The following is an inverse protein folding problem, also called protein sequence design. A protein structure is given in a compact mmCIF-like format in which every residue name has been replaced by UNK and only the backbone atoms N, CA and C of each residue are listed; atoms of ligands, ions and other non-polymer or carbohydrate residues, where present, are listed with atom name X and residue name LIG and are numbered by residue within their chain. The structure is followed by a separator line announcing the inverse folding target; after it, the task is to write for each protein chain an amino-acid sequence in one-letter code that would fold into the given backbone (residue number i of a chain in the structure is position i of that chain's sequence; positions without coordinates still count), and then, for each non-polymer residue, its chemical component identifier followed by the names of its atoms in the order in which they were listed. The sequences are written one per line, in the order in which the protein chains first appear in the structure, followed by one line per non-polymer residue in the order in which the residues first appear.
data_IF_446924155043
#
_entry.id   IF_446924155043
#
_cell.length_a   1.000
_cell.length_b   1.000
_cell.length_c   1.000
_cell.angle_alpha   90.00
_cell.angle_beta   90.00
_cell.angle_gamma   90.00
#
_symmetry.space_group_name_H-M   'P 1'
#
loop_
_entity.id
_entity.type
_entity.pdbx_description
1 polymer ?
#
# COMPACT_ATOMS: atom_id res chain seq x y z
N UNK A 1 -19.67 -11.67 29.96
CA UNK A 1 -18.52 -10.98 28.59
C UNK A 1 -19.27 -9.47 28.73
N UNK A 2 -17.99 -8.32 28.87
CA UNK A 2 -19.10 -7.17 28.47
C UNK A 2 -19.70 -7.32 27.35
N UNK A 3 -21.01 -6.56 27.20
CA UNK A 3 -21.82 -6.96 25.88
C UNK A 3 -21.05 -5.84 25.11
N UNK A 4 -20.55 -6.37 24.00
CA UNK A 4 -19.93 -5.80 22.84
C UNK A 4 -21.19 -4.73 22.52
N UNK A 5 -21.04 -3.55 22.66
CA UNK A 5 -21.24 -2.03 21.78
C UNK A 5 -21.40 -2.08 20.53
N UNK A 6 -21.99 -2.64 19.56
CA UNK A 6 -21.26 -2.79 18.16
C UNK A 6 -20.97 -1.60 17.66
N UNK A 7 -21.35 -0.22 18.19
CA UNK A 7 -21.11 1.04 17.66
C UNK A 7 -19.82 1.70 18.01
N UNK A 8 -19.23 1.12 19.37
CA UNK A 8 -18.45 1.72 19.71
C UNK A 8 -16.85 1.14 19.68
N UNK A 9 -17.45 -0.66 19.47
CA UNK A 9 -16.32 -1.41 18.26
C UNK A 9 -16.08 -0.88 17.06
N UNK A 10 -17.12 -0.38 16.42
CA UNK A 10 -16.60 -0.02 14.84
C UNK A 10 -15.77 1.21 15.33
N UNK A 11 -16.02 2.25 15.44
CA UNK A 11 -15.90 3.67 15.93
C UNK A 11 -14.23 3.29 16.39
N UNK A 12 -14.05 2.61 17.02
CA UNK A 12 -12.69 1.91 17.95
C UNK A 12 -11.66 1.39 16.01
N UNK A 13 -12.81 1.12 15.67
CA UNK A 13 -11.52 0.08 14.08
C UNK A 13 -11.70 0.70 13.39
N UNK A 14 -12.46 1.85 13.30
CA UNK A 14 -11.98 2.86 12.13
C UNK A 14 -11.09 4.39 12.59
N UNK A 15 -10.75 4.55 13.68
CA UNK A 15 -10.04 5.34 14.69
C UNK A 15 -8.84 4.81 14.47
N UNK A 16 -8.27 3.68 14.96
CA UNK A 16 -7.43 2.32 14.59
C UNK A 16 -6.77 2.75 13.18
N UNK A 17 -7.74 2.31 11.91
CA UNK A 17 -7.19 2.21 10.90
C UNK A 17 -6.77 3.68 10.34
N UNK A 18 -7.57 4.08 10.21
CA UNK A 18 -7.29 5.94 10.28
C UNK A 18 -5.83 6.40 11.15
N UNK A 19 -5.56 6.17 11.95
CA UNK A 19 -4.35 6.61 12.70
C UNK A 19 -3.27 5.87 12.21
N UNK A 20 -3.11 4.17 11.98
CA UNK A 20 -2.17 3.40 11.46
C UNK A 20 -1.78 4.16 10.17
N UNK A 21 -2.37 4.40 8.69
CA UNK A 21 -2.41 5.22 8.01
C UNK A 21 -2.12 6.66 8.38
N UNK A 22 -2.48 7.21 8.89
CA UNK A 22 -1.66 8.47 9.63
C UNK A 22 0.06 8.06 9.83
N UNK A 23 0.12 6.97 10.77
CA UNK A 23 1.50 6.69 10.56
C UNK A 23 2.13 6.41 9.85
N UNK A 24 1.75 5.49 8.69
CA UNK A 24 2.61 5.34 7.84
C UNK A 24 2.97 6.57 7.13
N UNK A 25 1.82 7.34 6.86
CA UNK A 25 1.76 8.66 6.18
C UNK A 25 2.82 9.63 6.62
N UNK A 26 2.59 10.17 7.57
CA UNK A 26 3.75 10.64 8.37
C UNK A 26 4.98 10.63 8.40
N UNK A 27 5.45 9.38 7.61
CA UNK A 27 7.21 8.80 7.66
C UNK A 27 7.30 9.63 6.09
N UNK A 28 6.29 8.89 5.10
CA UNK A 28 6.89 9.40 3.77
C UNK A 28 7.96 10.90 3.18
N UNK A 29 7.13 12.20 3.85
CA UNK A 29 8.21 12.97 3.25
C UNK A 29 9.37 13.25 3.75
N UNK A 30 9.73 12.68 5.46
CA UNK A 30 11.04 12.79 5.61
C UNK A 30 11.69 11.32 5.76
N UNK A 31 11.29 10.44 5.05
CA UNK A 31 12.11 8.95 4.53
C UNK A 31 13.56 9.87 3.81
N UNK A 32 13.33 10.33 2.65
CA UNK A 32 14.55 10.88 1.91
C UNK A 32 15.70 11.70 3.08
N UNK A 33 15.45 12.70 3.89
CA UNK A 33 16.68 13.26 4.64
C UNK A 33 16.78 12.29 5.80
N UNK A 34 16.05 11.27 6.54
CA UNK A 34 16.22 10.22 7.37
C UNK A 34 17.18 9.28 6.71
N UNK A 35 17.19 8.97 5.65
CA UNK A 35 18.14 7.75 4.94
C UNK A 35 19.18 8.62 4.54
N UNK A 36 19.30 9.93 3.79
CA UNK A 36 20.95 11.07 3.72
C UNK A 36 21.53 11.09 5.49
N UNK A 37 20.66 11.15 6.04
CA UNK A 37 21.65 11.43 7.82
C UNK A 37 22.20 10.28 8.07
N UNK A 38 21.38 8.80 7.87
CA UNK A 38 21.64 7.38 8.46
C UNK A 38 22.80 7.18 7.63
N UNK A 39 23.05 7.12 6.82
CA UNK A 39 24.20 6.71 5.21
C UNK A 39 25.04 7.61 5.33
N UNK A 40 25.08 8.51 5.22
CA UNK A 40 26.26 9.59 4.84
C UNK A 40 26.12 9.69 3.64
N UNK A 41 25.47 8.79 2.97
CA UNK A 41 25.30 8.84 1.49
C UNK A 41 24.74 9.97 0.38
N UNK A 42 25.07 9.46 -0.66
CA UNK A 42 24.19 10.69 -1.81
C UNK A 42 22.42 10.35 -1.67
N UNK A 43 21.83 10.66 -2.73
CA UNK A 43 20.57 10.73 -2.21
C UNK A 43 19.89 9.46 -3.15
N UNK A 44 20.17 8.90 -4.01
CA UNK A 44 20.37 8.05 -5.08
C UNK A 44 20.70 6.81 -4.03
N UNK A 45 21.82 6.72 -3.65
CA UNK A 45 22.58 5.58 -2.38
C UNK A 45 21.37 5.67 -1.29
N UNK A 46 20.62 6.49 -0.99
CA UNK A 46 20.20 6.93 0.09
C UNK A 46 18.53 6.16 -0.26
N UNK A 47 17.91 6.52 -1.58
CA UNK A 47 16.96 5.61 -1.90
C UNK A 47 16.96 4.26 -2.35
N UNK A 48 17.85 3.60 -2.34
CA UNK A 48 18.08 2.51 -2.64
C UNK A 48 18.18 1.71 -1.43
N UNK A 49 18.62 2.00 0.00
CA UNK A 49 18.43 1.59 1.33
C UNK A 49 17.11 1.84 1.73
N UNK A 50 16.54 2.86 1.32
CA UNK A 50 14.85 3.09 1.73
C UNK A 50 14.12 1.77 0.69
N UNK A 51 14.85 1.72 -0.30
CA UNK A 51 13.97 0.29 -1.35
C UNK A 51 14.02 -0.52 -0.15
N UNK A 52 15.30 -1.11 0.13
CA UNK A 52 15.64 -1.96 0.80
C UNK A 52 15.01 -2.53 2.10
N UNK A 53 14.98 -1.27 3.42
CA UNK A 53 13.79 -1.47 4.15
C UNK A 53 12.81 -1.37 3.83
N UNK A 54 11.52 -0.56 2.99
CA UNK A 54 10.53 -1.13 2.13
C UNK A 54 10.54 -2.68 1.62
N UNK A 55 11.09 -3.55 1.39
CA UNK A 55 11.01 -4.31 0.66
C UNK A 55 11.11 -5.39 1.87
N UNK A 56 12.25 -5.12 3.07
CA UNK A 56 12.26 -6.09 3.72
C UNK A 56 10.85 -6.36 5.13
N UNK A 57 10.49 -4.86 5.03
CA UNK A 57 8.73 -5.12 5.91
C UNK A 57 8.01 -5.97 4.57
N UNK A 58 7.96 -5.67 3.66
CA UNK A 58 6.91 -6.50 2.30
C UNK A 58 7.29 -7.87 2.65
N UNK A 59 8.40 -8.30 2.71
CA UNK A 59 9.14 -9.49 2.57
C UNK A 59 8.76 -10.23 4.08
N UNK A 60 8.54 -9.80 5.22
CA UNK A 60 8.04 -10.24 6.68
C UNK A 60 6.60 -10.20 6.29
N UNK A 61 6.46 -9.52 6.29
CA UNK A 61 4.71 -9.70 6.22
C UNK A 61 4.09 -10.63 5.38
N UNK A 62 4.78 -10.95 4.12
CA UNK A 62 4.22 -11.61 3.57
C UNK A 62 4.45 -12.96 3.95
N UNK A 63 5.35 -13.15 4.53
CA UNK A 63 6.12 -14.55 5.00
C UNK A 63 5.02 -14.78 6.31
N UNK A 64 4.95 -13.58 7.37
CA UNK A 64 4.31 -13.89 8.54
C UNK A 64 2.80 -13.51 8.71
N UNK A 65 2.14 -12.51 7.29
CA UNK A 65 0.76 -12.27 7.71
C UNK A 65 -0.07 -13.59 8.07
N UNK A 66 0.08 -14.75 7.26
CA UNK A 66 -0.89 -16.03 7.19
C UNK A 66 -0.62 -16.45 8.73
N UNK A 67 0.84 -16.63 9.08
CA UNK A 67 0.95 -16.81 10.74
C UNK A 67 0.34 -15.95 11.47
N UNK A 68 0.45 -14.66 11.56
CA UNK A 68 -0.18 -13.58 12.82
C UNK A 68 -1.86 -14.00 12.53
N UNK A 69 -2.00 -14.23 11.17
CA UNK A 69 -3.83 -14.33 10.57
C UNK A 69 -3.95 -16.05 11.95
N UNK A 70 -3.23 -16.43 11.60
CA UNK A 70 -3.65 -17.88 11.57
C UNK A 70 -3.64 -18.11 13.70
N UNK A 71 -2.57 -16.88 14.00
CA UNK A 71 -2.68 -16.96 15.68
C UNK A 71 -3.63 -16.08 16.20
N UNK A 72 -4.25 -15.11 15.19
CA UNK A 72 -5.49 -14.22 15.71
C UNK A 72 -6.65 -15.26 15.60
N UNK A 73 -6.94 -16.37 14.89
CA UNK A 73 -7.69 -17.51 14.78
C UNK A 73 -7.88 -18.28 16.35
N UNK A 74 -6.40 -18.19 16.55
CA UNK A 74 -6.62 -19.36 17.79
C UNK A 74 -6.16 -18.79 19.12
N UNK A 75 -5.61 -17.23 19.40
CA UNK A 75 -5.93 -16.64 20.24
C UNK A 75 -6.80 -16.07 20.38
N UNK A 76 -7.37 -15.52 20.19
CA UNK A 76 -8.47 -13.97 19.60
C UNK A 76 -7.80 -13.18 18.80
N UNK A 77 -9.15 -12.05 18.50
CA UNK A 77 -8.85 -11.08 17.68
C UNK A 77 -8.10 -9.86 17.97
N UNK A 78 -8.22 -9.37 19.78
CA UNK A 78 -7.83 -8.41 20.39
C UNK A 78 -6.53 -8.80 21.18
N UNK A 79 -6.07 -9.83 21.24
CA UNK A 79 -4.43 -9.91 21.93
C UNK A 79 -3.52 -9.71 20.73
N UNK A 80 -3.91 -10.52 19.82
CA UNK A 80 -2.96 -10.23 18.34
C UNK A 80 -3.53 -8.95 17.57
N UNK A 81 -4.08 -8.05 18.00
CA UNK A 81 -4.53 -6.86 17.17
C UNK A 81 -3.48 -5.81 18.29
N UNK A 82 -3.94 -6.19 19.90
CA UNK A 82 -3.09 -5.24 20.84
C UNK A 82 -1.57 -5.28 20.44
N UNK A 83 -0.52 -6.33 20.57
CA UNK A 83 0.42 -6.83 20.24
C UNK A 83 1.08 -6.10 19.04
N UNK A 84 0.76 -5.93 17.75
CA UNK A 84 0.57 -5.57 16.64
C UNK A 84 0.63 -3.81 16.66
N UNK A 85 0.09 -3.53 17.55
CA UNK A 85 -0.11 -2.27 17.93
C UNK A 85 1.27 -1.92 19.20
N UNK A 86 1.49 -2.51 20.15
CA UNK A 86 2.66 -2.45 20.40
C UNK A 86 3.95 -2.25 19.78
N UNK A 87 4.09 -3.38 19.19
CA UNK A 87 5.38 -3.77 17.68
C UNK A 87 5.29 -2.36 17.05
N UNK A 88 4.12 -1.79 16.28
CA UNK A 88 3.98 -0.86 16.10
C UNK A 88 4.62 0.89 16.64
N UNK A 89 4.10 0.64 17.78
CA UNK A 89 4.94 1.70 18.89
C UNK A 89 6.50 2.08 19.28
N UNK A 90 7.19 0.69 19.23
CA UNK A 90 7.97 0.35 19.42
C UNK A 90 9.32 0.37 18.03
N UNK A 91 8.79 -0.03 16.51
CA UNK A 91 9.14 0.10 15.13
C UNK A 91 9.05 1.96 14.86
N UNK A 92 8.18 3.02 15.46
CA UNK A 92 8.27 3.78 14.94
C UNK A 92 9.40 4.89 16.16
N UNK A 93 9.12 4.52 17.30
CA UNK A 93 10.26 4.41 18.69
C UNK A 93 11.82 4.32 18.12
N UNK A 94 11.98 3.19 17.44
CA UNK A 94 13.72 2.92 16.99
C UNK A 94 13.87 3.67 15.27
N UNK A 95 12.90 3.63 14.83
CA UNK A 95 13.47 4.33 13.82
C UNK A 95 13.31 5.97 14.10
N UNK A 96 12.50 6.86 15.66
CA UNK A 96 12.97 8.30 15.73
C UNK A 96 14.20 8.23 16.32
N UNK A 97 14.96 7.24 17.10
CA UNK A 97 16.18 6.86 17.80
C UNK A 97 17.35 6.59 16.69
N UNK A 98 17.23 6.13 15.63
CA UNK A 98 17.89 4.94 14.92
C UNK A 98 19.08 5.80 13.96
N UNK A 99 20.10 5.71 14.55
CA UNK A 99 21.73 6.32 13.62
C UNK A 99 22.25 5.34 12.81
N UNK A 100 21.51 4.18 12.71
CA UNK A 100 22.35 3.33 11.98
C UNK A 100 21.37 2.47 10.81
N UNK A 101 21.67 2.51 9.45
CA UNK A 101 21.11 1.08 8.47
C UNK A 101 20.27 -0.35 9.34
N UNK A 102 21.49 -0.46 10.07
CA UNK A 102 20.86 -1.95 10.69
C UNK A 102 19.67 -1.92 11.72
N UNK A 103 19.65 -0.95 12.19
CA UNK A 103 18.83 -0.59 13.50
C UNK A 103 17.28 -0.24 12.70
N UNK A 104 17.10 0.38 11.54
CA UNK A 104 16.38 0.76 11.06
C UNK A 104 15.78 -0.67 10.32
N UNK A 105 16.92 -1.59 9.74
CA UNK A 105 16.43 -2.55 9.08
C UNK A 105 15.72 -3.82 10.19
N UNK A 106 16.72 -3.90 11.53
CA UNK A 106 15.92 -4.41 12.77
C UNK A 106 14.32 -3.99 13.23
N UNK A 107 14.42 -2.55 12.87
CA UNK A 107 12.67 -2.48 13.29
C UNK A 107 11.88 -2.25 11.68
N UNK A 108 12.50 -2.48 10.57
CA UNK A 108 11.41 -2.89 9.77
C UNK A 108 10.79 -4.53 10.08
N UNK A 109 12.32 -5.27 9.76
CA UNK A 109 11.91 -6.66 9.87
C UNK A 109 11.26 -6.99 10.97
N UNK A 110 11.30 -6.55 12.80
CA UNK A 110 10.33 -6.92 13.32
C UNK A 110 8.76 -6.06 13.32
N UNK A 111 8.69 -5.21 12.57
CA UNK A 111 7.55 -4.18 12.17
C UNK A 111 6.87 -5.46 11.30
N UNK A 112 7.24 -5.64 10.25
CA UNK A 112 7.07 -6.33 9.03
C UNK A 112 6.14 -7.96 9.61
N UNK A 113 7.56 -8.30 10.79
CA UNK A 113 6.55 -9.57 11.43
C UNK A 113 4.96 -9.19 12.17
N UNK A 114 5.08 -8.55 12.65
CA UNK A 114 3.62 -8.17 13.25
C UNK A 114 2.59 -7.23 12.63
N UNK A 115 2.89 -7.10 11.41
CA UNK A 115 1.90 -6.29 10.34
C UNK A 115 0.52 -6.67 10.29
N UNK A 116 0.45 -7.18 11.21
CA UNK A 116 -1.39 -7.55 10.92
C UNK A 116 -2.58 -6.96 11.55
N UNK A 117 -2.53 -5.99 12.03
CA UNK A 117 -3.36 -4.54 11.95
C UNK A 117 -4.62 -4.73 10.82
N UNK A 118 -4.67 -4.10 9.57
CA UNK A 118 -5.30 -4.03 8.61
C UNK A 118 -6.23 -5.79 8.47
N UNK A 119 -5.51 -6.74 8.72
CA UNK A 119 -6.27 -8.05 8.27
C UNK A 119 -7.06 -8.21 9.55
N UNK A 120 -6.52 -7.88 10.74
CA UNK A 120 -7.09 -8.33 12.09
C UNK A 120 -8.16 -7.43 12.14
N UNK A 121 -7.92 -6.17 11.99
CA UNK A 121 -9.26 -5.44 11.81
C UNK A 121 -10.21 -5.41 10.95
N UNK A 122 -10.08 -6.04 9.94
CA UNK A 122 -11.13 -6.71 8.59
C UNK A 122 -11.92 -8.02 9.39
N UNK A 123 -10.86 -8.99 9.85
CA UNK A 123 -11.48 -10.24 10.33
C UNK A 123 -12.13 -9.38 11.35
N UNK A 124 -12.20 -8.49 12.52
CA UNK A 124 -12.72 -8.56 13.62
C UNK A 124 -13.91 -7.70 13.09
N UNK A 125 -13.87 -6.98 12.46
CA UNK A 125 -15.22 -6.23 11.60
C UNK A 125 -16.12 -7.35 10.80
N UNK A 126 -15.55 -8.44 10.20
CA UNK A 126 -15.85 -9.68 10.12
C UNK A 126 -17.01 -10.20 10.81
N UNK A 127 -16.41 -10.72 11.85
CA UNK A 127 -16.96 -11.15 13.46
C UNK A 127 -17.74 -10.31 13.99
N UNK A 128 -18.19 -9.34 13.82
CA UNK A 128 -19.44 -8.16 14.60
C UNK A 128 -20.03 -7.57 13.47
N UNK A 129 -20.31 -8.02 12.33
CA UNK A 129 -21.28 -7.60 10.93
C UNK A 129 -21.77 -8.68 10.75
N UNK A 130 -23.08 -8.41 10.45
CA UNK A 130 -23.96 -8.95 9.81
C UNK A 130 -23.40 -9.31 8.24
N UNK A 131 -23.75 -10.44 7.79
CA UNK A 131 -23.48 -10.76 6.28
C UNK A 131 -23.94 -9.52 4.99
N UNK A 132 -25.12 -9.15 5.38
CA UNK A 132 -25.75 -8.04 4.48
C UNK A 132 -24.73 -6.63 4.44
N UNK A 133 -24.44 -6.83 5.70
CA UNK A 133 -24.16 -5.59 5.77
C UNK A 133 -22.23 -4.77 6.15
N UNK A 134 -21.70 -6.42 5.42
CA UNK A 134 -20.29 -6.26 5.66
C UNK A 134 -19.93 -5.64 4.83
N UNK A 135 -20.18 -5.49 3.11
CA UNK A 135 -19.69 -4.54 2.25
C UNK A 135 -19.23 -2.94 2.36
N UNK A 136 -20.63 -2.84 2.87
CA UNK A 136 -20.42 -1.32 3.40
C UNK A 136 -20.06 -1.01 4.80
N UNK A 137 -19.35 -1.83 5.66
CA UNK A 137 -18.76 -1.75 6.77
C UNK A 137 -17.08 -1.88 6.16
N UNK A 138 -16.69 -2.29 5.26
CA UNK A 138 -15.26 -2.74 4.59
C UNK A 138 -15.00 -1.63 3.82
N UNK A 139 -16.08 -0.58 3.33
CA UNK A 139 -16.19 0.31 2.49
C UNK A 139 -15.51 1.99 3.55
N UNK A 140 -16.59 1.29 4.89
CA UNK A 140 -15.88 2.54 6.12
C UNK A 140 -14.35 2.10 6.11
N UNK A 141 -13.86 1.51 6.49
CA UNK A 141 -12.71 0.55 6.71
C UNK A 141 -11.41 1.75 5.63
N UNK A 142 -12.10 0.60 4.29
CA UNK A 142 -11.08 1.72 2.80
C UNK A 142 -10.86 2.99 2.85
N UNK A 143 -12.16 4.13 3.38
CA UNK A 143 -12.38 5.30 3.68
C UNK A 143 -11.48 5.82 4.82
N UNK A 144 -11.39 5.21 6.11
CA UNK A 144 -10.77 5.79 7.41
C UNK A 144 -9.01 5.06 6.80
N UNK A 145 -9.15 4.11 6.69
CA UNK A 145 -7.58 4.22 5.76
C UNK A 145 -7.22 5.60 4.96
N UNK A 146 -7.76 6.03 3.79
CA UNK A 146 -7.57 6.64 2.55
C UNK A 146 -7.56 8.27 3.47
N UNK A 147 -8.63 8.77 4.20
CA UNK A 147 -8.19 9.78 4.70
C UNK A 147 -7.18 9.95 5.79
N UNK A 148 -6.85 8.76 6.27
CA UNK A 148 -5.75 8.80 7.33
C UNK A 148 -4.38 8.98 6.44
N UNK A 149 -4.19 8.47 4.99
CA UNK A 149 -2.91 8.16 4.12
C UNK A 149 -2.90 9.75 3.38
N UNK A 150 -4.24 10.33 3.56
CA UNK A 150 -4.50 11.74 2.46
C UNK A 150 -3.62 12.89 4.15
N UNK A 151 -4.00 12.53 5.44
CA UNK A 151 -4.08 13.66 6.32
C UNK A 151 -2.21 13.37 7.20
N UNK A 152 -1.83 12.58 7.01
CA UNK A 152 -0.34 11.97 7.23
C UNK A 152 0.32 12.45 6.79
N UNK A 153 1.17 12.05 5.18
CA UNK A 153 1.99 13.15 4.86
C UNK A 153 1.89 14.72 5.05
N UNK A 154 0.99 15.30 5.16
CA UNK A 154 0.52 16.70 5.10
C UNK A 154 1.14 16.96 6.61
N UNK A 155 0.88 16.13 7.77
CA UNK A 155 0.99 16.49 8.79
C UNK A 155 2.70 16.04 9.09
N UNK A 156 3.29 15.08 8.37
CA UNK A 156 4.45 14.89 8.35
C UNK A 156 5.50 15.50 7.90
N UNK A 157 5.02 16.18 6.72
CA UNK A 157 6.00 16.96 6.38
C UNK A 157 5.68 18.63 7.35
N UNK A 158 5.04 19.13 7.47
CA UNK A 158 4.44 19.88 8.67
C UNK A 158 5.76 19.69 9.82
N UNK A 159 5.49 18.74 10.38
CA UNK A 159 6.26 18.10 11.41
C UNK A 159 8.05 18.38 11.11
N UNK A 160 8.15 17.81 9.73
CA UNK A 160 9.33 17.95 9.44
C UNK A 160 10.12 19.27 9.21
N UNK A 161 9.54 20.53 9.78
CA UNK A 161 10.06 21.90 9.59
C UNK A 161 11.05 21.79 11.20
N UNK A 162 10.23 21.18 11.77
CA UNK A 162 10.87 21.29 13.24
C UNK A 162 11.80 20.42 13.17
N UNK A 163 11.69 19.68 13.06
CA UNK A 163 12.88 18.03 13.20
C UNK A 163 12.86 16.69 12.41
N UNK A 164 13.73 16.46 11.51
CA UNK A 164 13.86 15.60 10.87
C UNK A 164 13.01 13.89 11.45
N UNK A 165 13.15 14.25 12.82
CA UNK A 165 12.49 12.80 13.52
C UNK A 165 11.25 13.17 14.04
N UNK A 166 10.76 14.25 14.41
CA UNK A 166 9.27 14.52 15.16
C UNK A 166 8.63 13.83 14.20
N UNK A 167 8.33 13.63 12.84
CA UNK A 167 7.14 12.43 12.63
C UNK A 167 7.10 11.40 13.06
N UNK A 168 8.38 10.76 13.39
CA UNK A 168 8.68 9.59 14.06
C UNK A 168 7.89 9.75 15.34
N UNK A 169 8.11 10.49 16.10
CA UNK A 169 8.35 10.68 17.40
C UNK A 169 6.31 10.48 17.42
N UNK A 170 5.62 11.45 16.59
CA UNK A 170 4.39 12.20 16.70
C UNK A 170 3.92 10.58 16.39
N UNK A 171 4.26 9.35 15.32
CA UNK A 171 3.26 8.45 14.76
C UNK A 171 3.66 7.38 16.27
N UNK A 172 5.07 7.20 16.72
CA UNK A 172 4.67 6.49 18.30
C UNK A 172 3.61 7.04 19.23
N UNK A 173 3.91 8.03 19.51
CA UNK A 173 2.61 8.99 20.04
C UNK A 173 0.92 8.52 19.90
N UNK A 174 1.11 8.73 18.69
CA UNK A 174 -0.23 8.05 17.70
C UNK A 174 -0.77 6.24 18.19
N UNK A 175 0.42 6.24 17.61
CA UNK A 175 0.07 4.17 18.01
C UNK A 175 -0.19 3.93 19.61
N UNK A 176 0.78 4.51 20.33
CA UNK A 176 0.70 4.61 21.60
C UNK A 176 -0.77 4.76 22.44
N UNK A 177 -1.46 5.73 21.81
CA UNK A 177 -2.62 6.60 22.30
C UNK A 177 -3.46 5.47 21.64
N UNK A 178 -3.35 4.89 20.04
CA UNK A 178 -4.51 3.77 19.99
C UNK A 178 -4.13 2.60 20.98
N UNK A 179 -3.19 1.92 21.27
CA UNK A 179 -2.75 1.18 22.01
C UNK A 179 -3.64 1.10 23.24
N UNK A 180 -3.30 2.04 23.99
CA UNK A 180 -4.20 2.89 25.14
C UNK A 180 -5.89 2.98 24.90
N UNK A 181 -6.42 3.32 24.22
CA UNK A 181 -7.42 3.09 23.92
C UNK A 181 -7.84 1.93 23.79
N UNK A 182 -7.18 0.99 22.56
CA UNK A 182 -7.64 -0.21 22.05
C UNK A 182 -7.71 -1.25 23.69
N UNK A 183 -6.65 -0.90 24.62
CA UNK A 183 -6.86 -2.10 25.63
C UNK A 183 -8.09 -1.87 26.59
N UNK A 184 -8.23 -0.38 26.79
CA UNK A 184 -9.78 -0.32 27.43
C UNK A 184 -10.91 -0.70 26.84
N UNK A 185 -11.08 0.32 25.55
CA UNK A 185 -12.52 -0.37 24.85
C UNK A 185 -12.91 -1.42 23.99
N UNK A 186 -11.48 -2.26 23.19
CA UNK A 186 -11.87 -3.29 22.70
C UNK A 186 -12.04 -4.61 22.95
N UNK A 187 -13.20 -5.20 22.97
CA UNK A 187 -13.54 -6.33 23.48
C UNK A 187 -13.27 -7.54 22.42
N UNK A 188 -12.76 -8.40 23.11
CA UNK A 188 -12.80 -9.65 22.28
C UNK A 188 -13.94 -10.06 21.29
N UNK A 189 -13.49 -10.22 20.05
CA UNK A 189 -14.84 -10.60 18.83
C UNK A 189 -14.70 -12.17 18.46
N UNK A 190 -14.01 -12.85 18.46
CA UNK A 190 -13.94 -14.37 18.57
C UNK A 190 -14.41 -15.14 19.85
N UNK A 191 -15.47 -15.42 19.52
CA UNK A 191 -15.94 -16.25 20.78
C UNK A 191 -15.13 -17.78 21.32
N UNK A 192 -15.02 -18.08 22.31
CA UNK A 192 -14.23 -19.36 22.63
C UNK A 192 -14.30 -20.14 21.46
N UNK A 193 -15.87 -20.95 21.55
CA UNK A 193 -15.68 -22.30 20.31
C UNK A 193 -15.72 -21.98 18.82
N UNK A 194 -15.68 -20.93 18.32
CA UNK A 194 -15.57 -20.38 17.38
C UNK A 194 -13.98 -20.31 16.72
N UNK A 195 -12.66 -20.41 18.03
CA UNK A 195 -11.38 -20.44 17.58
C UNK A 195 -11.22 -21.74 16.82
N UNK A 196 -10.08 -21.59 16.31
CA UNK A 196 -9.30 -22.88 15.51
C UNK A 196 -7.82 -22.93 15.96
N UNK A 197 -7.63 -24.49 15.89
CA UNK A 197 -6.39 -24.74 16.26
C UNK A 197 -5.28 -24.05 15.39
N UNK A 198 -4.02 -24.07 15.45
CA UNK A 198 -3.35 -23.60 14.72
C UNK A 198 -2.83 -24.73 13.77
N UNK A 199 -2.70 -24.39 12.16
CA UNK A 199 -2.01 -24.90 11.10
C UNK A 199 -1.42 -24.70 10.32
N UNK A 200 -0.19 -25.47 10.20
CA UNK A 200 0.78 -24.81 9.44
C UNK A 200 0.80 -24.81 7.85
N UNK A 201 -0.58 -25.73 7.06
CA UNK A 201 -0.80 -25.92 6.46
C UNK A 201 -1.09 -24.11 5.75
N UNK A 202 -2.09 -23.97 6.63
CA UNK A 202 -3.00 -22.54 6.48
C UNK A 202 -2.25 -21.70 6.97
N UNK A 203 -0.89 -21.54 7.50
CA UNK A 203 0.18 -20.38 7.66
C UNK A 203 1.16 -20.31 6.48
N UNK A 204 0.64 -20.83 5.50
CA UNK A 204 1.74 -21.02 4.59
C UNK A 204 2.03 -19.98 3.04
N UNK A 205 2.22 -18.99 3.21
CA UNK A 205 2.11 -17.93 2.22
C UNK A 205 2.22 -18.43 0.71
N UNK A 206 2.90 -19.04 0.39
CA UNK A 206 2.92 -19.85 -0.75
C UNK A 206 1.76 -20.36 -1.54
N UNK A 207 1.24 -21.07 -0.66
CA UNK A 207 -0.37 -21.64 -0.88
C UNK A 207 -1.32 -21.03 -2.08
N UNK A 208 -1.42 -19.72 -2.14
CA UNK A 208 -1.76 -18.93 -2.86
C UNK A 208 -1.64 -19.18 -4.44
N UNK A 209 -0.19 -19.24 -4.64
CA UNK A 209 0.26 -19.57 -5.77
C UNK A 209 0.24 -20.70 -6.40
N UNK A 210 -0.40 -21.55 -5.65
CA UNK A 210 -0.59 -23.38 -6.11
C UNK A 210 -2.12 -23.22 -6.67
N UNK A 211 -2.84 -22.36 -6.12
CA UNK A 211 -4.75 -21.68 -6.40
C UNK A 211 -4.66 -21.52 -7.86
N UNK A 212 -3.13 -20.60 -7.99
CA UNK A 212 -3.26 -19.99 -9.52
C UNK A 212 -3.72 -21.49 -11.07
N UNK A 213 -3.45 -22.56 -10.70
CA UNK A 213 -3.23 -23.50 -11.27
C UNK A 213 -4.43 -24.28 -11.29
N UNK A 214 -5.43 -23.93 -10.18
CA UNK A 214 -6.96 -24.02 -10.45
C UNK A 214 -7.69 -23.18 -11.09
N UNK A 215 -7.22 -22.15 -11.67
CA UNK A 215 -8.27 -20.62 -11.93
C UNK A 215 -7.45 -20.42 -13.80
N UNK A 216 -7.37 -21.14 -14.79
CA UNK A 216 -6.62 -20.96 -16.05
C UNK A 216 -7.25 -20.08 -16.77
N UNK A 217 -8.47 -19.16 -17.43
CA UNK A 217 -8.89 -18.17 -17.19
C UNK A 217 -8.08 -17.14 -16.75
N UNK A 218 -7.65 -17.22 -15.93
CA UNK A 218 -7.62 -15.83 -14.64
C UNK A 218 -5.63 -15.53 -14.90
N UNK A 219 -5.26 -16.24 -15.75
CA UNK A 219 -3.62 -16.27 -15.78
C UNK A 219 -3.03 -14.80 -15.90
N UNK A 220 -3.78 -14.79 -17.57
CA UNK A 220 -3.30 -13.52 -18.22
C UNK A 220 -3.63 -12.18 -16.90
N UNK A 221 -5.10 -11.99 -16.55
CA UNK A 221 -5.51 -11.43 -16.24
C UNK A 221 -5.22 -10.85 -14.63
N UNK A 222 -4.57 -12.23 -14.41
CA UNK A 222 -4.06 -11.58 -12.97
C UNK A 222 -2.00 -11.23 -13.34
N UNK A 223 -1.88 -12.22 -14.83
CA UNK A 223 -0.43 -11.33 -14.50
C UNK A 223 0.09 -9.88 -15.22
N UNK A 224 -1.60 -9.09 -15.49
CA UNK A 224 -1.40 -7.75 -16.07
C UNK A 224 -1.99 -6.95 -14.79
N UNK A 225 -2.81 -7.33 -14.00
CA UNK A 225 -2.48 -6.87 -12.18
C UNK A 225 -1.52 -6.85 -11.51
N UNK A 226 -0.23 -7.71 -11.83
CA UNK A 226 0.68 -7.82 -11.02
C UNK A 226 2.05 -6.68 -12.11
N UNK A 227 1.38 -6.68 -12.92
CA UNK A 227 2.61 -5.72 -13.26
C UNK A 227 2.25 -4.52 -13.56
N UNK A 228 0.59 -3.90 -13.47
CA UNK A 228 -0.32 -2.86 -12.98
C UNK A 228 0.43 -2.45 -11.01
N UNK A 229 0.39 -3.49 -10.80
CA UNK A 229 0.53 -3.32 -9.11
C UNK A 229 2.35 -2.97 -8.94
N UNK A 230 3.01 -3.65 -9.59
CA UNK A 230 4.23 -3.44 -9.61
C UNK A 230 4.87 -1.99 -10.57
N UNK A 231 4.25 -1.94 -11.44
CA UNK A 231 3.94 0.28 -12.00
C UNK A 231 3.53 0.67 -11.02
N UNK A 232 2.59 0.16 -10.69
CA UNK A 232 1.61 1.77 -9.29
C UNK A 232 2.79 1.65 -8.51
N UNK A 233 3.04 0.30 -7.68
CA UNK A 233 4.14 1.05 -6.71
C UNK A 233 5.10 1.68 -5.99
N UNK A 234 5.84 2.66 -7.70
CA UNK A 234 7.04 3.81 -7.76
C UNK A 234 6.29 4.59 -6.88
N UNK A 235 4.96 5.05 -6.96
CA UNK A 235 4.57 6.30 -6.68
C UNK A 235 5.03 6.36 -4.79
N UNK A 236 4.72 5.15 -4.31
CA UNK A 236 5.13 5.27 -2.55
C UNK A 236 6.57 4.78 -2.54
N UNK A 237 6.99 4.09 -3.40
CA UNK A 237 9.03 3.63 -3.28
C UNK A 237 9.60 5.16 -3.51
N UNK A 238 9.17 5.77 -4.29
CA UNK A 238 9.96 6.85 -4.99
C UNK A 238 9.04 8.45 -4.91
N UNK A 239 8.55 8.13 -4.67
CA UNK A 239 7.73 10.09 -4.83
C UNK A 239 8.81 10.71 -3.74
N UNK A 240 8.61 10.57 -2.64
CA UNK A 240 9.66 11.71 -1.56
C UNK A 240 11.47 11.86 -1.88
N UNK A 241 11.97 10.69 -2.52
CA UNK A 241 13.29 10.73 -3.24
C UNK A 241 13.12 11.52 -4.48
N UNK A 242 12.27 11.54 -5.43
CA UNK A 242 12.13 12.34 -6.63
C UNK A 242 11.64 13.22 -6.35
N UNK A 243 10.74 13.58 -5.73
CA UNK A 243 10.14 14.95 -5.49
C UNK A 243 11.93 15.83 -4.87
N UNK A 244 12.68 15.25 -4.12
CA UNK A 244 14.03 16.01 -3.51
C UNK A 244 14.77 16.27 -4.56
N UNK A 245 15.11 15.08 -5.44
CA UNK A 245 16.34 15.48 -6.42
C UNK A 245 15.86 16.24 -7.54
N UNK A 246 14.39 15.93 -8.40
CA UNK A 246 14.51 16.43 -9.65
C UNK A 246 13.63 18.08 -9.38
N UNK A 247 13.06 18.57 -8.38
CA UNK A 247 12.64 19.66 -7.71
C UNK A 247 13.01 20.52 -6.49
N UNK A 248 14.03 20.15 -5.99
CA UNK A 248 14.34 20.63 -4.76
C UNK A 248 13.09 20.78 -3.80
N UNK A 249 11.96 19.89 -3.63
CA UNK A 249 11.36 19.78 -2.65
C UNK A 249 11.89 19.50 -1.13
N UNK A 250 11.49 20.37 -0.36
CA UNK A 250 11.54 19.97 1.23
C UNK A 250 10.48 18.65 1.63
N UNK A 251 10.37 18.17 2.95
CA UNK A 251 9.33 17.20 3.42
C UNK A 251 7.78 18.37 3.32
N UNK A 252 7.74 19.19 3.57
CA UNK A 252 6.43 20.01 3.42
C UNK A 252 5.75 20.28 2.04
N UNK A 253 6.64 20.28 0.94
CA UNK A 253 6.09 20.40 -0.67
C UNK A 253 5.62 18.68 -0.61
N UNK A 254 6.74 17.89 -0.55
CA UNK A 254 6.34 16.52 -0.44
C UNK A 254 5.09 15.97 -0.19
N UNK A 255 4.70 16.24 1.16
CA UNK A 255 3.66 15.97 2.18
C UNK A 255 2.46 16.75 1.34
N UNK A 256 2.26 17.56 0.90
CA UNK A 256 1.47 18.84 0.32
C UNK A 256 1.18 17.81 -0.90
N UNK A 257 1.96 17.64 -1.84
CA UNK A 257 1.74 17.05 -3.10
C UNK A 257 1.25 15.43 -3.02
N UNK A 258 1.76 14.77 -1.59
CA UNK A 258 0.62 13.62 -1.62
C UNK A 258 -0.49 13.59 -1.01
N UNK A 259 -0.99 14.57 -0.24
CA UNK A 259 -1.87 14.48 0.35
C UNK A 259 -3.12 14.92 -0.84
N UNK A 260 -2.49 16.06 -1.97
CA UNK A 260 -3.33 16.38 -3.16
C UNK A 260 -3.18 15.37 -4.07
N UNK A 261 -2.61 14.22 -4.43
CA UNK A 261 -2.51 13.23 -4.95
C UNK A 261 -3.92 12.10 -4.45
N UNK A 262 -3.48 12.07 -3.24
CA UNK A 262 -4.50 11.23 -2.20
C UNK A 262 -5.96 11.67 -2.51
N UNK A 263 -6.36 13.24 -2.56
CA UNK A 263 -7.17 13.54 -2.66
C UNK A 263 -8.05 13.56 -4.24
N UNK A 264 -7.53 13.47 -4.72
CA UNK A 264 -7.50 13.60 -6.34
C UNK A 264 -7.86 12.07 -6.64
N UNK A 265 -7.40 11.04 -5.95
CA UNK A 265 -7.19 9.66 -6.21
C UNK A 265 -9.16 9.52 -5.51
N UNK A 266 -9.01 9.87 -4.67
CA UNK A 266 -10.08 9.32 -3.44
C UNK A 266 -12.06 9.84 -4.56
N UNK A 267 -11.38 11.11 -4.96
CA UNK A 267 -12.17 11.87 -5.77
C UNK A 267 -13.00 11.05 -6.94
N UNK A 268 -11.54 10.74 -7.58
CA UNK A 268 -11.93 9.75 -8.73
C UNK A 268 -12.34 8.36 -9.05
N UNK A 269 -11.94 7.81 -7.87
CA UNK A 269 -12.69 6.23 -7.28
C UNK A 269 -14.18 6.93 -7.03
N UNK A 270 -14.32 7.50 -6.44
CA UNK A 270 -15.71 8.01 -5.67
C UNK A 270 -17.11 8.42 -6.88
N UNK A 271 -16.35 9.63 -7.85
CA UNK A 271 -17.33 9.57 -8.95
C UNK A 271 -17.09 9.28 -10.15
N UNK A 272 -15.47 8.72 -10.84
CA UNK A 272 -15.43 7.78 -11.99
C UNK A 272 -15.52 6.52 -12.31
N UNK A 273 -14.90 5.93 -11.34
CA UNK A 273 -15.14 4.67 -11.32
C UNK A 273 -16.42 3.60 -11.88
N UNK A 274 -17.47 4.04 -10.71
CA UNK A 274 -18.82 3.50 -10.95
C UNK A 274 -19.56 3.82 -12.56
N UNK A 275 -19.86 5.23 -12.85
CA UNK A 275 -20.18 5.55 -14.19
C UNK A 275 -19.66 5.32 -15.00
N UNK A 276 -17.94 5.02 -15.33
CA UNK A 276 -17.26 4.86 -16.43
C UNK A 276 -17.68 2.95 -16.55
N UNK A 277 -17.15 2.64 -15.76
CA UNK A 277 -17.88 0.83 -15.82
C UNK A 277 -19.19 0.40 -16.49
N UNK A 278 -19.95 1.65 -16.03
CA UNK A 278 -21.57 1.45 -16.60
C UNK A 278 -21.97 1.68 -17.68
N UNK A 279 -20.67 2.95 -18.42
CA UNK A 279 -20.59 3.56 -19.89
C UNK A 279 -20.45 2.57 -20.55
N UNK A 280 -18.87 2.10 -20.34
CA UNK A 280 -17.72 1.55 -21.37
C UNK A 280 -17.61 0.39 -21.00
N UNK A 281 -18.07 -0.26 -19.97
CA UNK A 281 -17.80 -1.81 -19.71
C UNK A 281 -16.35 -1.75 -18.87
N UNK A 282 -16.73 -2.55 -17.84
CA UNK A 282 -15.33 -3.11 -16.99
C UNK A 282 -13.32 -3.13 -17.86
N UNK A 283 -13.55 -3.81 -18.86
CA UNK A 283 -12.50 -3.84 -20.12
C UNK A 283 -11.95 -2.71 -20.35
N UNK A 284 -12.71 -1.93 -21.03
CA UNK A 284 -12.23 -0.37 -21.57
C UNK A 284 -12.26 0.54 -20.75
N UNK A 285 -12.64 0.15 -19.51
CA UNK A 285 -12.11 1.71 -18.75
C UNK A 285 -11.08 0.53 -17.79
N UNK A 286 -10.50 -0.23 -17.97
CA UNK A 286 -9.34 -0.93 -17.70
C UNK A 286 -8.23 -0.33 -18.67
N UNK A 287 -8.37 -0.64 -19.63
CA UNK A 287 -8.17 -0.26 -21.15
C UNK A 287 -7.48 1.73 -21.14
N UNK A 288 -8.31 2.44 -20.69
CA UNK A 288 -8.46 3.17 -20.32
C UNK A 288 -7.34 4.28 -19.42
N UNK A 289 -7.55 3.34 -18.15
CA UNK A 289 -6.82 3.69 -16.50
C UNK A 289 -5.45 3.48 -17.56
N UNK A 290 -5.34 2.49 -17.96
CA UNK A 290 -3.80 1.48 -18.17
C UNK A 290 -3.41 2.58 -19.66
N UNK A 291 -3.93 3.13 -20.18
CA UNK A 291 -3.56 4.33 -21.13
C UNK A 291 -3.10 5.73 -20.42
N UNK A 292 -4.21 6.13 -19.59
CA UNK A 292 -3.84 7.28 -18.59
C UNK A 292 -2.27 7.44 -17.80
N UNK A 293 -2.24 6.29 -16.90
CA UNK A 293 -1.22 5.48 -16.21
C UNK A 293 0.15 5.92 -17.09
N UNK A 294 -0.04 5.44 -18.46
CA UNK A 294 1.26 5.25 -19.45
C UNK A 294 1.74 6.77 -19.37
N UNK A 295 0.71 7.66 -19.99
CA UNK A 295 1.40 9.00 -20.03
C UNK A 295 1.41 9.76 -18.84
N UNK A 296 0.80 9.09 -17.87
CA UNK A 296 1.27 9.75 -16.28
C UNK A 296 2.70 9.47 -16.07
N UNK A 297 3.13 8.47 -16.42
CA UNK A 297 4.25 8.06 -16.12
C UNK A 297 5.32 8.39 -17.24
N UNK A 298 4.80 8.86 -18.46
CA UNK A 298 5.71 9.53 -18.88
C UNK A 298 6.19 10.72 -18.50
N UNK A 299 4.61 11.18 -18.32
CA UNK A 299 4.76 12.88 -18.02
C UNK A 299 6.21 12.88 -17.16
N UNK A 300 5.76 12.25 -15.77
CA UNK A 300 6.53 12.43 -14.87
C UNK A 300 8.14 11.79 -15.01
N UNK A 301 8.01 10.74 -15.77
CA UNK A 301 9.16 10.69 -16.44
C UNK A 301 10.82 11.82 -16.82
N UNK A 302 10.02 12.78 -17.32
CA UNK A 302 10.39 14.03 -18.23
C UNK A 302 9.95 15.22 -17.76
N UNK A 303 9.39 15.52 -16.76
CA UNK A 303 8.85 16.92 -16.16
C UNK A 303 10.09 17.12 -14.99
N UNK A 304 10.91 18.46 -15.41
CA UNK A 304 11.63 18.90 -14.65
C UNK A 304 11.06 19.86 -13.67
N UNK A 305 9.79 20.64 -14.31
CA UNK A 305 9.40 21.70 -13.17
C UNK A 305 8.64 20.82 -12.22
N UNK A 306 8.58 21.27 -10.71
CA UNK A 306 7.45 20.98 -9.45
C UNK A 306 6.49 21.91 -9.94
N UNK A 307 6.22 22.44 -10.11
CA UNK A 307 4.83 23.84 -10.56
C UNK A 307 4.32 23.04 -11.22
N UNK A 308 4.73 22.13 -12.33
CA UNK A 308 4.27 21.35 -13.02
C UNK A 308 3.47 19.96 -12.89
N UNK A 309 4.57 19.54 -12.41
CA UNK A 309 4.39 18.05 -11.37
C UNK A 309 2.93 18.43 -10.12
N UNK A 310 2.65 19.52 -9.60
CA UNK A 310 1.67 19.96 -8.85
C UNK A 310 0.55 19.72 -10.06
N UNK A 311 0.47 21.09 -10.84
CA UNK A 311 -0.77 21.11 -12.01
C UNK A 311 -1.56 19.86 -12.62
N UNK A 312 -0.33 19.12 -12.89
CA UNK A 312 -0.24 17.16 -13.49
C UNK A 312 -1.38 16.62 -12.69
N UNK A 313 -1.25 16.50 -11.61
CA UNK A 313 -1.49 15.61 -10.19
C UNK A 313 -3.00 15.33 -9.76
N UNK A 314 -4.05 15.93 -10.04
CA UNK A 314 -5.60 16.26 -10.78
C UNK A 314 -5.46 14.54 -12.09
N UNK A 315 -4.47 15.17 -12.60
CA UNK A 315 -4.58 14.06 -14.00
C UNK A 315 -4.33 12.56 -14.06
N UNK A 316 -3.15 12.45 -13.19
CA UNK A 316 -3.19 10.87 -12.56
C UNK A 316 -4.03 10.16 -11.88
N UNK A 317 -4.98 11.32 -11.25
CA UNK A 317 -5.62 10.07 -10.51
C UNK A 317 -7.09 9.41 -11.70
N UNK A 318 -7.28 9.89 -12.76
CA UNK A 318 -7.74 9.09 -14.30
C UNK A 318 -7.00 7.76 -14.18
N UNK A 319 -5.76 7.73 -14.15
CA UNK A 319 -5.41 6.04 -13.53
C UNK A 319 -5.99 5.17 -12.58
N UNK A 320 -6.50 5.83 -11.59
CA UNK A 320 -7.15 5.44 -10.34
C UNK A 320 -8.14 4.18 -10.65
N UNK A 321 -8.85 4.34 -12.06
CA UNK A 321 -10.25 3.52 -12.43
C UNK A 321 -9.46 2.45 -12.61
N UNK A 322 -8.16 2.14 -13.04
CA UNK A 322 -7.47 0.56 -13.62
C UNK A 322 -7.98 -0.85 -12.54
N UNK A 323 -6.96 -0.24 -11.31
CA UNK A 323 -7.11 -1.43 -10.43
C UNK A 323 -8.91 -1.65 -9.94
N UNK A 324 -9.67 -1.08 -9.73
CA UNK A 324 -11.38 -1.44 -9.56
C UNK A 324 -11.45 -1.86 -10.64
N UNK A 325 -11.55 -1.55 -11.99
CA UNK A 325 -11.78 -2.65 -13.06
C UNK A 325 -11.44 -3.98 -13.36
N UNK A 326 -9.73 -3.86 -13.10
CA UNK A 326 -9.31 -5.12 -12.88
C UNK A 326 -9.65 -6.33 -12.37
N UNK A 327 -9.89 -5.91 -10.61
CA UNK A 327 -10.36 -6.71 -10.11
C UNK A 327 -12.23 -6.83 -10.16
N UNK A 328 -12.93 -5.77 -10.86
CA UNK A 328 -14.35 -6.20 -11.16
C UNK A 328 -14.18 -7.62 -12.18
N UNK A 329 -13.23 -7.38 -13.27
CA UNK A 329 -13.31 -8.63 -14.54
C UNK A 329 -12.49 -9.50 -13.69
N UNK A 330 -11.69 -9.61 -12.90
CA UNK A 330 -11.09 -10.56 -12.22
C UNK A 330 -12.45 -11.84 -10.84
N UNK A 331 -12.96 -10.83 -10.58
CA UNK A 331 -14.42 -11.07 -9.33
C UNK A 331 -15.34 -11.88 -10.36
N UNK A 332 -15.73 -11.52 -11.66
CA UNK A 332 -16.78 -12.09 -12.62
C UNK A 332 -16.43 -12.97 -13.28
N UNK A 333 -15.07 -13.76 -13.76
CA UNK A 333 -14.82 -14.63 -14.72
C UNK A 333 -13.91 -15.50 -13.45
N UNK A 334 -14.66 -15.34 -11.73
CA UNK A 334 -14.47 -16.32 -10.77
C UNK A 334 -15.53 -16.97 -10.35
N UNK A 335 -15.85 -18.24 -10.06
CA UNK A 335 -16.84 -18.88 -9.65
C UNK A 335 -16.90 -18.27 -8.12
N UNK A 336 -18.54 -18.05 -7.97
CA UNK A 336 -18.75 -17.83 -6.08
C UNK A 336 -17.89 -19.03 -4.79
N UNK A 337 -17.61 -19.79 -5.44
CA UNK A 337 -16.99 -20.79 -4.46
C UNK A 337 -15.56 -20.61 -4.41
N UNK A 338 -15.11 -19.82 -4.99
CA UNK A 338 -13.57 -19.49 -5.45
C UNK A 338 -13.02 -17.99 -5.10
N UNK A 339 -14.12 -17.44 -4.95
CA UNK A 339 -13.76 -15.71 -4.65
C UNK A 339 -12.50 -15.44 -3.85
N UNK A 340 -12.72 -16.45 -2.49
CA UNK A 340 -11.66 -16.38 -1.68
C UNK A 340 -10.00 -17.07 -1.92
N UNK A 341 -10.14 -18.08 -3.01
CA UNK A 341 -8.80 -18.17 -3.57
C UNK A 341 -8.03 -16.97 -4.34
N UNK A 342 -9.38 -16.58 -5.29
CA UNK A 342 -8.86 -15.44 -6.04
C UNK A 342 -8.36 -14.18 -5.27
N UNK A 343 -9.06 -13.76 -3.99
CA UNK A 343 -8.61 -12.68 -3.30
C UNK A 343 -7.06 -13.21 -2.30
N UNK A 344 -6.97 -14.57 -1.86
CA UNK A 344 -5.81 -14.75 -1.38
C UNK A 344 -4.35 -14.73 -2.75
N UNK A 345 -4.66 -14.72 -3.88
CA UNK A 345 -3.62 -14.69 -5.29
C UNK A 345 -3.45 -13.64 -5.46
N UNK A 346 -4.42 -12.31 -5.22
CA UNK A 346 -4.14 -11.11 -5.69
C UNK A 346 -3.94 -10.28 -5.05
N UNK A 347 -4.05 -11.03 -3.24
CA UNK A 347 -3.39 -10.02 -2.30
C UNK A 347 -1.66 -11.04 -1.86
N UNK A 348 -1.47 -11.78 -2.54
CA UNK A 348 -0.10 -12.35 -2.99
C UNK A 348 0.75 -12.12 -3.63
N UNK A 349 0.37 -11.65 -4.84
CA UNK A 349 0.70 -10.69 -5.97
C UNK A 349 1.34 -9.43 -5.14
N UNK A 350 0.10 -8.53 -5.00
CA UNK A 350 0.07 -7.61 -4.70
C UNK A 350 1.52 -7.76 -3.42
N UNK A 351 1.43 -8.35 -2.68
CA UNK A 351 2.94 -8.29 -1.79
C UNK A 351 4.15 -8.49 -2.71
N UNK A 352 3.96 -9.50 -3.54
CA UNK A 352 5.35 -9.69 -4.22
C UNK A 352 5.61 -8.10 -5.07
N UNK A 353 4.62 -7.50 -5.59
CA UNK A 353 4.93 -6.74 -6.15
C UNK A 353 5.67 -5.25 -5.00
N UNK A 354 5.16 -5.35 -3.85
CA UNK A 354 5.50 -4.45 -3.05
C UNK A 354 6.57 -4.90 -2.38
N UNK A 355 7.32 -6.05 -2.71
CA UNK A 355 9.25 -6.34 -2.73
C UNK A 355 9.72 -6.41 -3.61
N UNK A 356 9.13 -6.10 -4.96
CA UNK A 356 10.33 -6.05 -6.43
C UNK A 356 10.30 -4.83 -7.06
N UNK A 357 8.96 -3.50 -6.68
CA UNK A 357 9.40 -2.66 -6.93
C UNK A 357 9.96 -1.62 -6.53
N UNK A 358 9.70 -1.96 -4.94
CA UNK A 358 10.73 -0.71 -4.57
C UNK A 358 12.46 -0.91 -4.57
N UNK A 359 12.74 -2.18 -4.74
CA UNK A 359 14.57 -2.33 -5.00
C UNK A 359 14.67 -2.47 -6.34
N UNK A 360 13.88 -2.32 -7.38
CA UNK A 360 13.79 -2.19 -8.89
C UNK A 360 13.78 -0.42 -9.02
N UNK A 361 12.79 0.01 -8.61
CA UNK A 361 12.79 1.25 -9.02
C UNK A 361 13.68 2.32 -8.21
N UNK A 362 13.85 2.04 -7.02
CA UNK A 362 15.06 2.76 -6.23
C UNK A 362 16.79 2.34 -6.99
N UNK A 363 17.03 0.87 -7.44
CA UNK A 363 18.32 0.79 -7.81
C UNK A 363 18.13 1.80 -9.68
N UNK A 364 17.27 1.84 -10.08
CA UNK A 364 16.67 2.32 -11.56
C UNK A 364 17.56 3.91 -10.60
N UNK A 365 16.70 4.23 -9.86
CA UNK A 365 17.04 5.91 -9.57
C UNK A 365 18.10 6.06 -9.02
N UNK A 366 18.75 5.24 -8.80
CA UNK A 366 20.57 5.61 -7.85
C UNK A 366 21.29 5.69 -9.25
N UNK A 367 20.65 4.54 -9.75
CA UNK A 367 21.90 4.29 -11.69
C UNK A 367 21.78 6.15 -12.18
N UNK A 368 20.50 6.19 -12.29
CA UNK A 368 20.29 7.26 -13.42
C UNK A 368 20.08 8.76 -12.08
N UNK A 369 21.02 8.99 -11.44
CA UNK A 369 21.37 9.93 -10.33
C UNK A 369 22.54 10.11 -9.95
N UNK A 370 23.53 9.29 -10.21
CA UNK A 370 24.68 8.90 -9.51
C UNK A 370 25.72 9.89 -10.14
N UNK A 371 27.00 10.51 -9.79
CA UNK A 371 27.21 11.45 -10.59
C UNK A 371 28.26 10.97 -12.00
N UNK A 372 28.63 9.65 -11.85
CA UNK A 372 28.81 9.07 -13.10
C UNK A 372 28.03 8.43 -14.09
N UNK A 373 27.22 8.70 -14.07
CA UNK A 373 25.30 8.31 -14.41
C UNK A 373 25.78 8.96 -16.35
N UNK A 374 25.28 7.79 -17.35
CA UNK A 374 25.93 8.30 -18.64
C UNK A 374 24.64 9.24 -18.85
N UNK A 375 23.66 9.38 -18.45
CA UNK A 375 22.73 10.25 -18.57
C UNK A 375 21.87 10.57 -17.21
N UNK A 376 22.16 11.39 -16.87
CA UNK A 376 21.66 12.31 -15.32
C UNK A 376 19.63 11.98 -15.66
N UNK A 377 18.71 11.35 -15.10
CA UNK A 377 17.74 11.45 -15.22
C UNK A 377 16.75 11.00 -14.30
N UNK A 378 16.57 11.59 -12.96
CA UNK A 378 15.43 11.58 -12.25
C UNK A 378 14.42 10.48 -12.35
N UNK A 379 13.89 10.67 -13.01
CA UNK A 379 12.46 10.34 -13.37
C UNK A 379 12.53 8.93 -14.80
N UNK A 380 13.23 8.45 -14.22
CA UNK A 380 13.87 6.98 -15.32
C UNK A 380 13.20 5.84 -15.01
N UNK A 381 12.90 5.58 -13.60
CA UNK A 381 12.11 4.79 -12.82
C UNK A 381 10.62 4.30 -13.34
N UNK A 382 9.88 6.20 -13.81
CA UNK A 382 8.59 6.01 -13.85
C UNK A 382 8.63 5.97 -15.73
N UNK A 383 9.51 6.08 -16.42
CA UNK A 383 9.97 5.77 -17.94
C UNK A 383 9.83 4.22 -18.13
N UNK A 384 10.53 3.50 -16.77
CA UNK A 384 10.26 2.00 -16.93
C UNK A 384 8.85 1.80 -16.61
N UNK A 385 8.39 2.63 -16.20
CA UNK A 385 7.01 1.43 -15.27
C UNK A 385 5.64 2.12 -16.66
N UNK A 386 6.37 3.60 -17.61
CA UNK A 386 5.66 3.68 -18.82
C UNK A 386 5.91 2.43 -19.58
N UNK A 387 6.96 2.55 -19.93
CA UNK A 387 7.57 1.04 -21.02
C UNK A 387 6.42 -0.31 -20.41
N UNK A 388 6.83 -0.29 -19.32
CA UNK A 388 5.72 -1.54 -18.78
C UNK A 388 4.03 -1.43 -19.02
N UNK A 389 3.75 -0.51 -18.64
CA UNK A 389 2.23 0.12 -19.03
C UNK A 389 1.81 -0.24 -20.39
N UNK A 390 2.70 0.40 -21.04
CA UNK A 390 2.36 0.21 -22.31
C UNK A 390 2.31 -1.24 -23.16
N UNK A 391 3.34 -1.80 -22.74
CA UNK A 391 3.60 -3.48 -23.20
C UNK A 391 2.23 -4.23 -22.36
N UNK A 392 1.63 -3.94 -21.63
CA UNK A 392 0.46 -4.07 -20.78
C UNK A 392 -0.42 -4.09 -21.68
N UNK A 393 -0.95 -2.81 -22.40
CA UNK A 393 -1.91 -2.14 -22.90
C UNK A 393 -1.69 -2.75 -24.28
N UNK A 394 -1.20 -3.25 -25.29
CA UNK A 394 -0.50 -3.55 -26.22
C UNK A 394 -0.85 -5.01 -26.08
N UNK A 395 -0.77 -6.23 -25.29
CA UNK A 395 -1.34 -7.36 -25.30
C UNK A 395 -2.30 -7.49 -24.48
N UNK A 396 -2.76 -6.88 -23.95
CA UNK A 396 -4.09 -6.82 -22.94
C UNK A 396 -5.65 -6.40 -24.19
N UNK A 397 -4.98 -5.43 -25.50
CA UNK A 397 -5.93 -5.26 -26.52
C UNK A 397 -5.64 -6.10 -27.18
N UNK A 398 -4.57 -6.84 -27.57
CA UNK A 398 -4.52 -8.21 -28.70
C UNK A 398 -4.89 -8.90 -28.62
N UNK A 399 -5.08 -9.65 -27.11
CA UNK A 399 -5.86 -10.55 -26.91
C UNK A 399 -7.00 -10.38 -26.90
N UNK A 400 -7.68 -8.99 -27.05
CA UNK A 400 -9.10 -8.97 -27.52
C UNK A 400 -9.46 -9.39 -29.08
N UNK A 401 -8.52 -9.18 -29.86
CA UNK A 401 -8.81 -9.50 -31.15
C UNK A 401 -9.15 -10.68 -31.47
N UNK A 402 -8.28 -11.86 -30.73
CA UNK A 402 -7.98 -13.23 -31.01
C UNK A 402 -9.96 -13.86 -30.70
N UNK A 403 -10.55 -13.05 -29.50
CA UNK A 403 -11.67 -13.90 -29.39
C UNK A 403 -12.73 -13.53 -29.44
N UNK A 404 -13.01 -12.00 -30.81
CA UNK A 404 -14.12 -11.62 -31.50
C UNK A 404 -13.68 -11.82 -32.93
N UNK A 405 -12.71 -12.74 -32.99
CA UNK A 405 -12.70 -13.45 -34.54
C UNK A 405 -13.93 -14.64 -34.75
N UNK A 406 -14.71 -14.36 -35.24
CA UNK A 406 -15.90 -15.67 -35.31
C UNK A 406 -15.67 -16.94 -35.76
#
# INVERSE_FOLDING_TARGET
MPEIRPRLAMTFILATVALDAIGIGLIFPVMPDLMVEVTGKSLGEAALWGGVLTASFAVMQFLFGPIVGNLSDRFGRRPVFLVSLVVMVLDYLMMAVAHTIGLLLAARVVAGIAAATHSTAAAYVADITAPDDRAKRFGLIGAAFGLGFVAGPLIGGLLAVIDTRAPFYAAAALALANLVFGYFILPESLALHLRRPFSLARANPLSSFTAIRRLPGLKFLLLVSFIYAVTFNVWPALWSYYGKEAFGWNATWIGLSLALFGICMALAQATLVGPMIKRFGERRTATYGMIAEAGTYTFFGLVTSGTWALIFTPVTALGGVTGPALQAMQSRLTPETQQGELQGITTSLNALAMIIAPLVMTWIFQVFTAPDAPIYMPGAPFLLSAVLMVAVVIVFVATQREKAAP
#
